data_IF_992387174521
#
_entry.id   IF_992387174521
#
_cell.length_a   1.000
_cell.length_b   1.000
_cell.length_c   1.000
_cell.angle_alpha   90.00
_cell.angle_beta   90.00
_cell.angle_gamma   90.00
#
_symmetry.space_group_name_H-M   'P 1'
#
loop_
_entity.id
_entity.type
_entity.pdbx_description
1 polymer ?
#
# COMPACT_ATOMS: atom_id res chain seq x y z
N UNK A 1 -25.83 0.88 -9.00
CA UNK A 1 -25.15 1.09 -10.56
C UNK A 1 -23.91 1.17 -10.03
N UNK A 2 -22.92 0.14 -11.06
CA UNK A 2 -21.35 -0.39 -10.93
C UNK A 2 -20.80 0.62 -11.32
N UNK A 3 -19.70 0.89 -10.13
CA UNK A 3 -18.70 1.85 -10.35
C UNK A 3 -18.46 1.99 -11.47
N UNK A 4 -18.31 0.73 -12.47
CA UNK A 4 -17.89 0.23 -14.10
C UNK A 4 -18.33 0.99 -14.67
N UNK A 5 -19.89 1.09 -14.66
CA UNK A 5 -20.67 1.84 -15.43
C UNK A 5 -20.82 3.47 -15.70
N UNK A 6 -20.35 4.15 -14.71
CA UNK A 6 -20.63 4.73 -14.22
C UNK A 6 -18.94 5.87 -14.89
N UNK A 7 -17.73 5.63 -14.99
CA UNK A 7 -16.90 5.55 -15.44
C UNK A 7 -16.87 6.61 -16.81
N UNK A 8 -16.24 7.50 -17.08
CA UNK A 8 -15.89 7.50 -18.41
C UNK A 8 -14.42 7.61 -18.96
N UNK A 9 -13.23 7.68 -18.05
CA UNK A 9 -12.31 7.37 -18.89
C UNK A 9 -12.41 5.76 -19.31
N UNK A 10 -11.57 5.32 -19.84
CA UNK A 10 -11.33 4.00 -20.71
C UNK A 10 -10.95 3.17 -19.80
N UNK A 11 -9.40 3.93 -19.31
CA UNK A 11 -8.72 3.35 -18.02
C UNK A 11 -9.32 2.79 -17.11
N UNK A 12 -10.22 3.73 -16.65
CA UNK A 12 -10.85 3.35 -15.41
C UNK A 12 -11.72 2.32 -15.47
N UNK A 13 -12.74 2.33 -16.92
CA UNK A 13 -13.41 1.47 -17.10
C UNK A 13 -13.02 -0.05 -17.31
N UNK A 14 -11.23 -0.02 -17.99
CA UNK A 14 -10.73 -1.35 -18.21
C UNK A 14 -10.47 -2.10 -16.67
N UNK A 15 -10.20 -0.96 -15.81
CA UNK A 15 -9.63 -1.54 -14.11
C UNK A 15 -10.90 -1.63 -13.25
N UNK A 16 -11.83 -1.35 -13.84
CA UNK A 16 -13.38 -1.91 -12.94
C UNK A 16 -13.91 -3.00 -13.62
N UNK A 17 -13.61 -2.98 -14.89
CA UNK A 17 -14.18 -4.58 -15.68
C UNK A 17 -13.19 -5.38 -15.25
N UNK A 18 -12.54 -5.16 -15.03
CA UNK A 18 -11.59 -6.49 -14.83
C UNK A 18 -11.94 -7.47 -13.47
N UNK A 19 -13.20 -6.54 -13.01
CA UNK A 19 -13.67 -7.07 -11.78
C UNK A 19 -13.31 -6.98 -10.41
N UNK A 20 -13.57 -7.37 -9.04
CA UNK A 20 -12.70 -7.59 -8.12
C UNK A 20 -13.36 -9.22 -7.30
N UNK A 21 -12.60 -9.99 -6.84
CA UNK A 21 -12.92 -10.78 -5.90
C UNK A 21 -14.00 -10.70 -4.91
N UNK A 22 -15.02 -11.75 -5.16
CA UNK A 22 -16.00 -11.82 -4.03
C UNK A 22 -15.77 -11.61 -2.80
N UNK A 23 -16.44 -11.38 -1.59
CA UNK A 23 -15.83 -11.00 -0.05
C UNK A 23 -16.11 -12.78 0.38
N UNK A 24 -16.69 -13.45 0.21
CA UNK A 24 -16.19 -14.80 0.47
C UNK A 24 -15.74 -15.44 -0.59
N UNK A 25 -14.24 -15.23 -1.12
CA UNK A 25 -13.43 -15.94 -1.74
C UNK A 25 -12.44 -15.74 -0.64
N UNK A 26 -11.87 -17.61 -0.56
CA UNK A 26 -11.04 -17.50 0.20
C UNK A 26 -9.20 -17.23 0.18
N UNK A 27 -8.85 -16.75 1.18
CA UNK A 27 -7.68 -15.47 1.08
C UNK A 27 -6.37 -16.53 0.00
N UNK A 28 -6.69 -17.60 0.17
CA UNK A 28 -5.41 -18.46 -0.41
C UNK A 28 -5.52 -18.30 -1.99
N UNK A 29 -6.88 -18.14 -2.37
CA UNK A 29 -7.46 -17.94 -3.66
C UNK A 29 -7.02 -16.42 -4.74
N UNK A 30 -7.11 -15.64 -3.47
CA UNK A 30 -7.43 -14.11 -3.82
C UNK A 30 -6.01 -13.88 -4.48
N UNK A 31 -6.03 -13.24 -5.54
CA UNK A 31 -4.62 -12.80 -6.20
C UNK A 31 -4.77 -10.81 -5.88
N UNK A 32 -3.39 -11.14 -4.89
CA UNK A 32 -2.90 -9.52 -4.20
C UNK A 32 -1.60 -8.91 -4.83
N UNK A 33 -1.68 -8.04 -4.09
CA UNK A 33 -0.48 -6.90 -5.12
C UNK A 33 -0.19 -6.05 -3.20
N UNK A 34 1.23 -6.24 -3.31
CA UNK A 34 1.73 -5.26 -2.07
C UNK A 34 2.26 -3.98 -2.96
N UNK A 35 1.69 -2.72 -2.23
CA UNK A 35 1.96 -1.66 -3.09
C UNK A 35 2.51 -0.68 -1.55
N UNK A 36 3.35 0.25 -2.14
CA UNK A 36 3.61 1.64 -1.35
C UNK A 36 4.09 2.51 -1.95
N UNK A 37 4.16 3.70 -1.58
CA UNK A 37 4.27 5.12 -2.00
C UNK A 37 4.84 5.86 -1.34
N UNK A 38 6.12 6.36 -2.05
CA UNK A 38 6.93 7.56 -1.40
C UNK A 38 6.16 8.84 -1.92
N UNK A 39 5.95 9.91 -1.11
CA UNK A 39 5.76 11.29 -1.06
C UNK A 39 5.85 12.25 -0.70
N UNK A 40 5.99 13.49 -1.48
CA UNK A 40 6.60 14.77 -0.97
C UNK A 40 6.12 15.21 0.70
N UNK A 41 5.26 14.80 1.50
CA UNK A 41 4.72 15.04 2.77
C UNK A 41 3.12 14.27 2.63
N UNK A 42 2.31 14.27 3.88
CA UNK A 42 1.48 13.26 4.26
C UNK A 42 -0.15 14.25 4.11
N UNK A 43 -0.31 15.95 3.17
CA UNK A 43 -1.60 15.86 2.66
C UNK A 43 -1.48 15.60 1.18
N UNK A 44 -2.60 14.89 0.64
CA UNK A 44 -2.49 14.63 -0.75
C UNK A 44 -2.98 15.64 -1.67
N UNK A 45 -3.50 16.94 -0.78
CA UNK A 45 -4.23 18.20 -1.54
C UNK A 45 -2.87 18.71 -2.07
N UNK A 46 -1.84 18.86 -0.98
CA UNK A 46 -0.40 19.77 -1.35
C UNK A 46 0.40 19.04 -1.55
N UNK A 47 0.81 17.97 -1.16
CA UNK A 47 1.98 16.55 -1.67
C UNK A 47 1.44 15.92 -3.13
N UNK A 48 2.54 15.36 -3.46
CA UNK A 48 2.68 14.49 -4.84
C UNK A 48 3.10 13.36 -4.23
N UNK A 49 3.05 12.22 -4.93
CA UNK A 49 4.03 11.07 -5.02
C UNK A 49 5.11 11.12 -5.60
N UNK A 50 6.15 10.69 -4.72
CA UNK A 50 7.53 10.65 -6.00
C UNK A 50 7.97 9.41 -6.21
N UNK A 51 7.46 8.33 -5.59
CA UNK A 51 7.70 7.15 -5.99
C UNK A 51 6.40 6.21 -5.68
N UNK A 52 6.32 4.82 -6.59
CA UNK A 52 5.52 3.76 -6.10
C UNK A 52 6.35 2.46 -6.09
N UNK A 53 6.32 1.28 -5.40
CA UNK A 53 6.68 0.29 -5.53
C UNK A 53 5.77 -0.65 -5.63
N UNK A 54 5.64 -1.75 -6.39
CA UNK A 54 4.69 -2.87 -6.54
C UNK A 54 5.11 -4.00 -7.13
N UNK A 55 4.54 -5.12 -5.41
CA UNK A 55 5.17 -6.58 -5.43
C UNK A 55 3.81 -7.37 -5.87
N UNK A 56 3.35 -8.37 -6.76
CA UNK A 56 2.54 -9.12 -7.01
C UNK A 56 2.59 -10.57 -5.78
N UNK A 57 1.79 -10.88 -5.36
CA UNK A 57 1.98 -11.69 -4.31
C UNK A 57 0.54 -12.71 -4.22
N UNK A 58 1.07 -13.99 -3.24
CA UNK A 58 -0.27 -15.09 -3.27
C UNK A 58 0.51 -14.99 -1.60
N UNK A 59 -0.62 -15.87 -0.78
CA UNK A 59 -0.42 -16.63 0.31
C UNK A 59 1.14 -17.34 0.42
N UNK A 60 1.07 -17.97 -0.69
CA UNK A 60 2.38 -19.09 -0.87
C UNK A 60 3.59 -18.65 -1.62
N UNK A 61 3.46 -17.11 -2.46
CA UNK A 61 4.79 -16.82 -3.25
C UNK A 61 4.28 -15.02 -3.41
N UNK A 62 5.92 -14.79 -2.57
CA UNK A 62 6.00 -13.32 -3.30
C UNK A 62 6.92 -13.33 -4.35
N UNK A 63 6.00 -12.36 -5.69
CA UNK A 63 6.81 -12.64 -7.18
C UNK A 63 7.95 -11.65 -7.45
N UNK A 64 8.44 -11.64 -7.01
CA UNK A 64 9.53 -10.47 -7.18
C UNK A 64 10.17 -9.95 -8.45
N UNK A 65 10.20 -11.28 -9.34
CA UNK A 65 10.62 -11.27 -10.97
C UNK A 65 9.32 -9.91 -11.53
N UNK A 66 8.23 -10.26 -10.71
CA UNK A 66 7.26 -9.51 -11.65
C UNK A 66 7.15 -7.89 -10.95
N UNK A 67 7.86 -7.77 -9.73
CA UNK A 67 7.82 -6.02 -9.21
C UNK A 67 8.32 -5.47 -10.38
N UNK A 68 7.71 -4.21 -9.18
CA UNK A 68 7.63 -2.85 -10.37
C UNK A 68 8.02 -1.74 -9.30
N UNK A 69 8.72 -0.60 -9.85
CA UNK A 69 8.84 0.86 -9.13
C UNK A 69 9.43 1.67 -10.48
N UNK A 70 8.28 2.65 -10.08
CA UNK A 70 8.51 3.82 -10.48
C UNK A 70 9.24 5.00 -9.64
N UNK A 71 10.19 5.81 -10.51
CA UNK A 71 10.10 7.08 -9.78
C UNK A 71 9.43 8.12 -10.85
N UNK A 72 8.83 8.88 -9.88
CA UNK A 72 8.10 9.86 -11.03
C UNK A 72 8.50 11.40 -10.44
N UNK A 73 8.46 12.32 -11.53
CA UNK A 73 8.16 13.64 -11.03
C UNK A 73 6.96 14.56 -10.54
N UNK A 74 7.30 14.93 -9.50
CA UNK A 74 6.02 15.24 -8.91
C UNK A 74 5.78 16.55 -9.05
N UNK A 75 4.49 17.00 -8.77
CA UNK A 75 3.83 18.65 -9.29
C UNK A 75 4.37 19.74 -8.68
N UNK A 76 5.13 19.50 -7.60
CA UNK A 76 5.59 20.50 -6.83
C UNK A 76 7.39 20.49 -6.58
N UNK A 77 7.63 21.34 -5.81
CA UNK A 77 9.03 20.99 -4.97
C UNK A 77 9.17 19.98 -4.32
N UNK A 78 10.54 19.53 -4.34
CA UNK A 78 10.94 18.21 -3.26
C UNK A 78 11.37 19.36 -2.12
N UNK A 79 10.83 19.35 -1.09
CA UNK A 79 11.49 19.91 0.42
C UNK A 79 12.77 18.94 0.72
N UNK A 80 13.38 19.67 1.63
CA UNK A 80 14.26 18.99 2.11
C UNK A 80 13.85 17.89 3.07
N UNK A 81 13.02 18.14 3.26
CA UNK A 81 12.56 17.08 4.87
C UNK A 81 11.98 15.37 3.89
N UNK A 82 11.41 16.13 2.67
CA UNK A 82 11.01 14.67 2.27
C UNK A 82 12.15 13.76 1.65
N UNK A 83 12.65 14.30 1.11
CA UNK A 83 14.37 13.70 0.50
C UNK A 83 14.91 13.04 1.58
N UNK A 84 15.22 13.38 3.01
CA UNK A 84 15.81 12.82 4.13
C UNK A 84 15.21 11.73 4.63
N UNK A 85 13.90 11.31 4.29
CA UNK A 85 13.29 9.98 4.37
C UNK A 85 13.01 9.18 3.15
N UNK A 86 13.00 9.60 2.02
CA UNK A 86 12.63 8.64 1.07
C UNK A 86 14.01 8.39 0.16
N UNK A 87 14.78 9.67 0.33
CA UNK A 87 16.53 9.29 -0.55
C UNK A 87 16.38 9.98 -1.73
N UNK A 88 15.49 9.65 -2.07
CA UNK A 88 14.96 10.43 -3.68
C UNK A 88 15.19 11.61 -3.91
N UNK A 89 16.55 12.21 -4.65
CA UNK A 89 17.38 13.35 -5.00
C UNK A 89 16.25 14.12 -6.25
N UNK A 90 16.94 15.79 -5.99
CA UNK A 90 16.46 16.49 -7.28
C UNK A 90 16.87 15.77 -8.70
N UNK A 91 18.19 15.09 -8.43
CA UNK A 91 18.71 14.81 -9.50
C UNK A 91 18.07 13.79 -10.45
N UNK A 92 17.46 12.26 -8.90
CA UNK A 92 16.75 11.46 -9.43
C UNK A 92 14.79 11.82 -10.42
N UNK A 93 14.62 12.48 -9.89
CA UNK A 93 13.34 13.25 -10.70
C UNK A 93 13.89 14.05 -11.50
N UNK A 94 14.55 14.93 -12.18
CA UNK A 94 14.90 15.54 -13.34
C UNK A 94 14.54 14.83 -14.81
N UNK A 95 15.06 13.86 -14.74
CA UNK A 95 14.49 13.29 -15.94
C UNK A 95 13.48 12.25 -15.67
N UNK A 96 12.67 11.81 -14.60
CA UNK A 96 11.29 11.01 -14.28
C UNK A 96 10.56 11.44 -14.98
N UNK A 97 9.87 9.94 -15.50
CA UNK A 97 8.57 10.66 -15.88
C UNK A 97 7.18 11.31 -15.26
N UNK A 98 6.70 11.96 -15.92
CA UNK A 98 5.32 12.34 -14.74
C UNK A 98 4.37 10.81 -14.35
N UNK A 99 3.85 11.14 -13.39
CA UNK A 99 2.95 10.10 -12.67
C UNK A 99 1.62 9.44 -13.86
N UNK A 100 1.09 10.97 -15.11
CA UNK A 100 0.27 10.46 -16.24
C UNK A 100 0.95 9.58 -17.15
N UNK A 101 1.91 9.43 -17.18
CA UNK A 101 2.88 8.25 -17.86
C UNK A 101 2.86 6.95 -17.64
N UNK A 102 2.68 7.04 -16.52
CA UNK A 102 2.78 5.54 -15.38
C UNK A 102 1.05 4.92 -14.98
N UNK A 103 0.22 5.93 -15.21
CA UNK A 103 -0.86 5.54 -14.90
C UNK A 103 -1.70 3.99 -14.71
N UNK A 104 -1.08 3.87 -16.61
CA UNK A 104 -1.69 2.59 -17.42
C UNK A 104 -0.69 1.62 -17.32
N UNK A 105 0.36 1.62 -16.55
CA UNK A 105 0.41 0.60 -16.06
C UNK A 105 0.67 0.25 -14.82
N UNK A 106 0.00 1.16 -14.27
CA UNK A 106 -0.08 0.65 -13.02
C UNK A 106 -1.41 0.43 -12.52
N UNK A 107 -2.30 1.43 -13.34
CA UNK A 107 -3.91 0.34 -13.40
C UNK A 107 -3.92 -0.56 -13.65
N UNK A 108 -3.16 -1.00 -14.91
CA UNK A 108 -3.39 -2.47 -15.32
C UNK A 108 -2.53 -3.60 -14.03
N UNK A 109 -1.25 -3.18 -13.31
CA UNK A 109 -0.69 -3.86 -12.63
C UNK A 109 -1.59 -4.30 -11.48
N UNK A 110 -2.70 -2.62 -11.05
CA UNK A 110 -3.98 -3.19 -9.89
C UNK A 110 -5.33 -3.99 -10.37
N UNK A 111 -5.28 -4.46 -11.40
CA UNK A 111 -6.77 -4.51 -11.79
C UNK A 111 -6.87 -5.77 -11.61
N UNK A 112 -8.07 -5.85 -11.15
CA UNK A 112 -8.90 -7.46 -10.30
C UNK A 112 -7.83 -8.26 -9.16
N UNK A 113 -7.15 -7.41 -8.14
CA UNK A 113 -6.17 -7.82 -7.22
C UNK A 113 -6.69 -6.65 -5.93
N UNK A 114 -6.53 -7.47 -4.93
CA UNK A 114 -6.44 -6.87 -3.86
C UNK A 114 -5.56 -6.31 -3.37
N UNK A 115 -5.14 -4.61 -2.78
CA UNK A 115 -4.20 -4.27 -2.43
C UNK A 115 -3.93 -4.45 -1.26
N UNK A 116 -2.40 -4.79 -0.95
CA UNK A 116 -1.74 -4.75 0.51
C UNK A 116 -1.23 -3.92 0.79
N UNK A 117 -1.15 -3.02 1.86
CA UNK A 117 -0.81 -1.88 1.84
C UNK A 117 -0.12 -1.72 3.81
N UNK A 118 0.74 -1.08 4.30
CA UNK A 118 0.67 -0.93 5.39
C UNK A 118 0.35 0.71 5.94
N UNK A 119 -0.69 1.11 6.57
CA UNK A 119 -1.14 2.35 6.74
C UNK A 119 -1.94 2.61 5.35
N UNK A 120 -2.61 2.26 4.68
CA UNK A 120 -3.99 2.15 3.62
C UNK A 120 -3.83 3.41 3.40
N UNK A 121 -3.98 4.82 4.60
CA UNK A 121 -4.72 6.21 4.21
C UNK A 121 -3.94 6.82 3.48
N UNK A 122 -2.64 6.47 3.66
CA UNK A 122 -1.45 7.00 2.19
C UNK A 122 -2.05 6.61 1.22
N UNK A 123 -1.92 5.36 0.80
CA UNK A 123 -2.29 4.52 -0.47
C UNK A 123 -2.79 5.24 -1.01
N UNK A 124 -4.28 4.76 -0.60
CA UNK A 124 -5.59 5.28 -1.04
C UNK A 124 -5.44 6.76 -1.56
N UNK A 125 -5.23 7.46 -0.65
CA UNK A 125 -5.60 9.01 -0.56
C UNK A 125 -4.87 9.46 -1.96
N UNK A 126 -3.80 9.42 -1.81
CA UNK A 126 -2.54 9.61 -2.63
C UNK A 126 -2.93 9.58 -4.55
N UNK A 127 -3.20 8.02 -4.22
CA UNK A 127 -3.64 7.08 -6.02
C UNK A 127 -5.45 7.82 -6.06
N UNK A 128 -6.08 8.38 -5.26
CA UNK A 128 -6.73 8.97 -5.86
C UNK A 128 -7.25 10.38 -5.84
N UNK A 129 -6.38 11.16 -5.20
CA UNK A 129 -6.38 12.14 -5.79
C UNK A 129 -5.46 12.93 -7.14
N UNK A 130 -4.52 11.41 -7.14
CA UNK A 130 -3.57 11.16 -8.55
C UNK A 130 -4.24 11.55 -9.47
N UNK A 131 -5.17 9.99 -9.39
CA UNK A 131 -6.14 9.60 -10.66
C UNK A 131 -7.06 10.56 -10.89
N UNK A 132 -7.45 11.85 -9.50
CA UNK A 132 -8.57 12.55 -10.37
C UNK A 132 -7.86 14.18 -10.80
N UNK A 133 -6.73 13.93 -10.55
CA UNK A 133 -5.95 15.05 -11.03
C UNK A 133 -5.81 14.74 -12.48
N UNK A 134 -5.08 13.46 -12.88
CA UNK A 134 -5.16 13.29 -14.55
C UNK A 134 -5.90 12.76 -15.37
N UNK A 135 -6.99 12.16 -14.65
CA UNK A 135 -8.22 11.34 -15.48
C UNK A 135 -9.80 12.18 -14.93
N UNK A 136 -9.82 13.12 -13.83
CA UNK A 136 -10.98 13.53 -13.84
C UNK A 136 -11.55 12.87 -12.59
N UNK A 137 -11.54 11.57 -12.61
CA UNK A 137 -12.40 10.26 -11.92
C UNK A 137 -11.41 9.93 -10.70
N UNK A 138 -12.38 9.34 -9.66
CA UNK A 138 -11.47 8.94 -8.35
C UNK A 138 -11.08 7.51 -8.49
N UNK A 139 -10.00 6.99 -8.16
CA UNK A 139 -9.46 5.83 -7.92
C UNK A 139 -10.23 4.91 -6.41
N UNK A 140 -10.70 3.85 -6.26
CA UNK A 140 -11.35 3.10 -5.56
C UNK A 140 -10.84 1.18 -5.80
N UNK A 141 -10.24 1.02 -5.17
CA UNK A 141 -10.19 -0.47 -4.80
C UNK A 141 -9.99 -1.16 -3.65
N UNK A 142 -10.10 -2.50 -3.21
CA UNK A 142 -10.02 -3.36 -2.19
C UNK A 142 -8.63 -3.21 -1.12
N UNK A 143 -8.72 -2.84 -0.32
CA UNK A 143 -7.52 -3.30 -0.05
C UNK A 143 -7.07 -4.14 1.97
N UNK A 144 -6.27 -4.71 1.51
CA UNK A 144 -5.82 -5.35 3.11
C UNK A 144 -5.16 -4.41 3.91
N UNK A 145 -5.41 -3.53 4.79
CA UNK A 145 -3.95 -2.97 5.79
C UNK A 145 -3.12 -3.52 6.82
N UNK A 146 -2.32 -3.66 6.55
CA UNK A 146 -1.68 -4.76 7.70
C UNK A 146 -1.43 -4.07 8.97
N UNK A 147 -1.08 -3.04 9.11
CA UNK A 147 -1.31 -2.10 10.36
C UNK A 147 -2.50 -1.64 11.07
N UNK A 148 -3.87 -2.12 10.52
CA UNK A 148 -5.05 -2.27 11.02
C UNK A 148 -4.81 -4.18 11.69
N UNK A 149 -4.85 -5.17 10.82
CA UNK A 149 -4.75 -6.16 11.12
C UNK A 149 -3.67 -5.95 12.56
N UNK A 150 -2.14 -5.44 12.11
CA UNK A 150 -1.70 -5.33 13.82
C UNK A 150 -2.26 -4.89 14.93
N UNK A 151 -3.29 -3.54 14.35
CA UNK A 151 -4.51 -3.13 15.60
C UNK A 151 -5.45 -4.34 16.17
N UNK A 152 -5.89 -4.64 14.91
CA UNK A 152 -6.55 -5.99 15.96
C UNK A 152 -6.33 -6.74 16.86
N UNK A 153 -5.14 -7.41 16.30
CA UNK A 153 -4.28 -8.37 17.40
C UNK A 153 -4.08 -7.77 18.99
N UNK A 154 -3.56 -6.60 18.32
CA UNK A 154 -2.76 -5.84 19.59
C UNK A 154 -4.27 -4.73 19.90
N UNK A 155 -5.20 -4.78 21.09
CA UNK A 155 -6.20 -4.09 21.16
C UNK A 155 -6.15 -2.62 22.32
N UNK A 156 -4.87 -3.52 23.62
CA UNK A 156 -4.77 -2.77 23.96
C UNK A 156 -2.85 -2.63 23.69
N UNK A 157 -2.96 -2.03 22.61
CA UNK A 157 -1.19 -0.77 21.96
C UNK A 157 -1.28 -0.01 23.11
N UNK A 158 -2.27 0.90 23.43
CA UNK A 158 -2.08 2.22 23.95
C UNK A 158 -1.78 1.77 25.63
N UNK A 159 -0.95 2.55 26.54
CA UNK A 159 -0.56 2.35 27.68
C UNK A 159 -1.46 3.22 28.69
N UNK A 160 -2.21 3.10 29.81
CA UNK A 160 -2.04 4.13 30.45
C UNK A 160 -1.14 5.03 31.28
N UNK A 161 -1.23 6.19 31.64
CA UNK A 161 0.31 6.95 32.16
C UNK A 161 0.50 5.57 33.54
N UNK A 162 -0.06 4.79 34.21
CA UNK A 162 -0.24 4.13 35.62
C UNK A 162 0.90 3.37 35.16
N UNK A 163 0.74 2.29 33.61
CA UNK A 163 1.20 1.57 33.10
C UNK A 163 2.41 1.81 32.56
N UNK A 164 2.80 3.45 32.19
CA UNK A 164 4.11 3.80 31.99
C UNK A 164 4.99 4.44 33.36
N UNK A 165 4.28 4.24 34.65
CA UNK A 165 4.67 4.11 35.35
C UNK A 165 5.36 2.93 36.10
N UNK A 166 4.92 1.92 35.22
CA UNK A 166 5.41 0.49 35.58
C UNK A 166 6.37 0.03 34.40
N UNK A 167 7.05 0.86 33.38
CA UNK A 167 7.68 0.69 32.71
C UNK A 167 7.24 -0.17 31.39
N UNK A 168 6.06 0.10 31.46
CA UNK A 168 5.22 -0.79 30.39
C UNK A 168 5.29 0.41 29.05
N UNK A 169 5.65 -0.12 27.61
CA UNK A 169 5.70 0.15 26.89
C UNK A 169 4.43 0.30 25.69
N UNK A 170 4.24 1.08 24.68
CA UNK A 170 2.91 0.93 23.77
C UNK A 170 3.13 0.12 23.07
N UNK A 171 2.77 -0.54 22.49
CA UNK A 171 3.37 -1.82 21.47
C UNK A 171 3.16 -1.30 20.20
N UNK A 172 3.86 -0.66 19.46
CA UNK A 172 4.38 -0.57 18.08
C UNK A 172 3.59 -1.28 17.37
N UNK A 173 2.89 -0.62 16.41
CA UNK A 173 2.15 -1.35 15.41
C UNK A 173 3.07 -0.39 13.90
N UNK A 174 3.98 -0.04 13.69
CA UNK A 174 4.49 0.62 12.72
C UNK A 174 5.20 -0.91 11.88
N UNK A 175 5.74 -0.51 10.64
CA UNK A 175 5.97 -1.91 9.76
C UNK A 175 7.26 -2.51 9.89
N UNK A 176 7.89 -1.98 10.58
CA UNK A 176 9.82 -2.41 11.06
C UNK A 176 9.62 -3.39 12.74
N UNK A 177 8.79 -2.72 13.41
CA UNK A 177 7.98 -3.28 14.79
C UNK A 177 7.47 -4.85 14.85
N UNK A 178 6.13 -4.48 13.76
CA UNK A 178 5.95 -5.69 13.61
C UNK A 178 6.31 -6.77 13.07
N UNK A 179 6.96 -6.32 12.02
CA UNK A 179 8.03 -7.30 11.44
C UNK A 179 9.05 -7.96 11.95
N UNK A 180 9.26 -7.30 13.11
CA UNK A 180 10.23 -8.23 14.35
C UNK A 180 9.41 -9.13 15.27
N UNK A 181 8.20 -8.62 15.42
CA UNK A 181 7.13 -9.52 16.28
C UNK A 181 7.28 -10.87 15.32
N UNK A 182 7.39 -10.82 14.49
CA UNK A 182 7.40 -12.17 13.69
C UNK A 182 8.65 -13.02 13.08
N UNK A 183 9.49 -12.40 13.69
CA UNK A 183 11.00 -12.97 13.10
C UNK A 183 11.01 -12.76 11.82
N UNK A 184 10.61 -11.23 10.74
CA UNK A 184 11.31 -11.18 9.41
C UNK A 184 12.37 -10.19 9.34
N UNK A 185 12.99 -10.35 8.51
CA UNK A 185 14.22 -9.35 8.42
C UNK A 185 14.03 -8.07 8.33
N UNK A 186 14.85 -6.96 8.90
CA UNK A 186 15.06 -5.80 8.68
C UNK A 186 15.32 -5.39 7.76
N UNK A 187 14.79 -4.48 7.12
CA UNK A 187 14.87 -3.72 5.85
C UNK A 187 15.35 -2.07 6.22
N UNK A 188 16.27 -1.51 5.25
CA UNK A 188 16.22 -0.13 5.36
C UNK A 188 14.67 0.55 4.64
N UNK A 189 13.98 1.08 5.41
CA UNK A 189 12.65 1.56 5.61
C UNK A 189 13.21 3.23 4.02
N UNK A 190 11.59 3.64 4.04
CA UNK A 190 11.97 4.17 2.99
C UNK A 190 12.03 4.66 1.68
N UNK A 191 11.89 3.37 1.22
CA UNK A 191 11.81 3.15 -0.22
C UNK A 191 10.85 1.87 -0.80
N UNK A 192 9.75 2.33 -1.59
CA UNK A 192 8.45 2.11 -2.25
C UNK A 192 8.79 0.58 -2.37
N UNK A 193 9.53 0.31 -3.51
CA UNK A 193 9.77 -1.34 -3.46
C UNK A 193 9.61 -2.44 -2.50
N UNK A 194 10.59 -1.51 -1.77
CA UNK A 194 11.20 -2.31 -0.32
C UNK A 194 10.17 -2.50 0.39
N UNK A 195 9.78 -1.30 0.81
CA UNK A 195 8.64 -1.23 1.43
C UNK A 195 7.08 -1.98 1.48
N UNK A 196 7.03 -1.94 -0.29
CA UNK A 196 6.00 -2.58 -0.47
C UNK A 196 6.32 -4.26 -0.37
N UNK A 197 7.72 -4.63 -0.38
CA UNK A 197 7.76 -6.36 -0.23
C UNK A 197 7.98 -6.80 1.24
N UNK A 198 8.34 -5.67 1.87
CA UNK A 198 8.44 -6.02 3.65
C UNK A 198 6.61 -6.00 4.15
N UNK A 199 5.98 -5.04 3.50
CA UNK A 199 4.15 -5.34 3.66
C UNK A 199 3.28 -7.10 3.37
N UNK A 200 4.05 -6.90 2.20
CA UNK A 200 3.45 -8.54 1.65
C UNK A 200 4.25 -9.46 2.66
N UNK A 201 5.69 -9.81 2.74
CA UNK A 201 5.69 -10.71 4.05
C UNK A 201 4.79 -10.21 4.88
N UNK A 202 5.10 -9.52 5.58
CA UNK A 202 4.29 -9.08 7.04
C UNK A 202 2.69 -9.91 7.06
N UNK A 203 2.18 -9.19 5.38
CA UNK A 203 0.79 -10.40 5.56
C UNK A 203 0.75 -11.34 5.84
N UNK A 204 2.14 -12.10 4.91
CA UNK A 204 2.16 -13.51 4.92
C UNK A 204 2.22 -14.20 6.33
N UNK A 205 2.86 -13.42 6.92
CA UNK A 205 3.41 -14.02 8.12
C UNK A 205 2.33 -13.67 9.44
N UNK A 206 1.44 -12.48 9.31
CA UNK A 206 0.00 -12.56 10.06
C UNK A 206 -0.77 -13.52 9.49
N UNK A 207 -0.91 -13.80 8.20
CA UNK A 207 -1.85 -14.88 7.98
C UNK A 207 -1.98 -16.38 8.85
N UNK A 208 -0.24 -16.67 7.85
CA UNK A 208 0.35 -18.04 8.55
C UNK A 208 -0.04 -17.99 10.18
N UNK A 209 -0.03 -16.78 11.22
CA UNK A 209 -0.17 -16.99 12.68
C UNK A 209 -1.56 -16.67 13.11
N UNK A 210 -2.83 -16.20 12.28
CA UNK A 210 -3.30 -16.01 13.24
C UNK A 210 -4.92 -16.09 12.49
N UNK A 211 -5.07 -16.35 10.93
CA UNK A 211 -5.80 -16.89 10.03
C UNK A 211 -5.53 -18.09 9.02
N UNK A 212 -7.07 -18.65 9.02
CA UNK A 212 -6.94 -20.15 8.46
C UNK A 212 -7.09 -19.46 6.58
N UNK A 213 -6.43 -20.45 6.02
CA UNK A 213 -6.27 -19.72 4.84
C UNK A 213 -7.33 -19.76 3.96
N UNK A 214 -8.70 -20.46 4.23
CA UNK A 214 -9.94 -20.35 3.76
C UNK A 214 -10.81 -19.44 4.57
N UNK A 215 -9.94 -18.13 5.12
CA UNK A 215 -10.58 -17.01 5.80
C UNK A 215 -11.33 -16.18 4.41
N UNK A 216 -12.24 -15.95 4.63
CA UNK A 216 -13.00 -15.05 3.32
C UNK A 216 -12.25 -13.50 3.42
N UNK A 217 -12.15 -13.24 2.27
CA UNK A 217 -11.25 -11.68 1.79
C UNK A 217 -11.71 -10.47 2.90
N UNK A 218 -13.13 -10.99 2.44
CA UNK A 218 -14.18 -9.76 3.02
C UNK A 218 -13.60 -9.20 4.60
N UNK A 219 -13.63 -10.66 5.50
CA UNK A 219 -13.11 -10.47 7.20
C UNK A 219 -11.69 -9.53 6.94
N UNK A 220 -10.80 -9.11 6.13
CA UNK A 220 -9.26 -8.37 5.96
C UNK A 220 -9.60 -7.06 5.71
N UNK A 221 -9.99 -7.02 4.35
CA UNK A 221 -10.15 -5.58 3.96
C UNK A 221 -11.28 -4.71 4.18
N UNK A 222 -11.04 -3.38 3.28
CA UNK A 222 -11.68 -2.47 3.82
C UNK A 222 -12.14 -1.57 2.73
#
# INVERSE_FOLDING_TARGET
MCIRDSSRDPRLRAFYGAGCVAADTPLAEVPLVALDVETTGLDPRQHAIVSLGLVPLSLQRIRCSEARYWVVKPTGELNAESVTFHHITHSDIRHAPRLASVLDELLEALAGKVVVAHYRNIERSFLDQAVRQHLGEGLVFPIIDTMELEARLHPKRTVSWWDRLRGREPTSIRLADSRLRYGLPLYSAHHALTDALACGELLQAQVASHYPANTPIGALWS
#
